data_IF_158866855759
#
_entry.id   IF_158866855759
#
_cell.length_a   1.000
_cell.length_b   1.000
_cell.length_c   1.000
_cell.angle_alpha   90.00
_cell.angle_beta   90.00
_cell.angle_gamma   90.00
#
_symmetry.space_group_name_H-M   'P 1'
#
loop_
_entity.id
_entity.type
_entity.pdbx_description
1 polymer ?
#
# COMPACT_ATOMS: atom_id res chain seq x y z
N UNK A 1 5.08 6.68 -8.53
CA UNK A 1 4.21 7.04 -7.69
C UNK A 1 5.18 8.29 -6.81
N UNK A 2 4.75 9.10 -5.57
CA UNK A 2 5.83 9.46 -4.93
C UNK A 2 5.22 9.82 -3.64
N UNK A 3 6.25 10.21 -2.42
CA UNK A 3 5.55 10.46 -0.86
C UNK A 3 4.79 10.96 -0.91
N UNK A 4 3.99 11.93 -1.72
CA UNK A 4 3.03 13.61 -1.67
C UNK A 4 1.81 13.32 -2.06
N UNK A 5 1.52 12.09 -3.01
CA UNK A 5 0.84 12.15 -4.50
C UNK A 5 -0.75 11.87 -3.40
N UNK A 6 -1.01 11.22 -2.61
CA UNK A 6 -2.26 10.90 -1.63
C UNK A 6 -2.62 11.53 -0.22
N UNK A 7 -1.54 13.02 -0.05
CA UNK A 7 -0.88 13.40 1.46
C UNK A 7 -2.40 14.52 1.57
N UNK A 8 -3.18 15.21 1.01
CA UNK A 8 -4.73 15.58 0.83
C UNK A 8 -5.57 14.53 1.05
N UNK A 9 -5.52 13.44 0.12
CA UNK A 9 -6.74 12.84 -0.17
C UNK A 9 -7.23 11.97 1.35
N UNK A 10 -7.79 12.49 2.21
CA UNK A 10 -7.97 12.04 3.65
C UNK A 10 -8.46 11.31 3.78
N UNK A 11 -9.85 11.65 3.17
CA UNK A 11 -11.26 10.47 3.32
C UNK A 11 -11.54 9.93 2.21
N UNK A 12 -10.16 9.14 1.69
CA UNK A 12 -10.44 7.57 0.61
C UNK A 12 -10.63 6.39 0.90
N UNK A 13 -11.44 5.57 1.16
CA UNK A 13 -11.97 4.50 1.74
C UNK A 13 -11.27 3.10 0.50
N UNK A 14 -11.31 3.50 -0.67
CA UNK A 14 -10.86 2.50 -1.56
C UNK A 14 -9.88 3.15 -2.79
N UNK A 15 -8.81 2.70 -2.65
CA UNK A 15 -7.58 3.05 -3.28
C UNK A 15 -7.45 2.16 -4.89
N UNK A 16 -7.38 2.42 -5.62
CA UNK A 16 -7.41 1.52 -6.75
C UNK A 16 -6.35 1.75 -7.74
N UNK A 17 -5.35 1.19 -7.60
CA UNK A 17 -3.74 1.48 -8.47
C UNK A 17 -2.94 0.75 -9.29
N UNK A 18 -4.18 -0.63 -9.33
CA UNK A 18 -3.94 -1.77 -10.04
C UNK A 18 -3.96 -1.59 -11.52
N UNK A 19 -3.18 -2.31 -12.43
CA UNK A 19 -2.88 -2.61 -13.68
C UNK A 19 -1.90 -0.95 -14.18
N UNK A 20 -0.69 -0.54 -13.50
CA UNK A 20 -0.02 0.62 -13.72
C UNK A 20 1.22 0.20 -13.67
N UNK A 21 2.10 0.69 -13.79
CA UNK A 21 3.86 0.38 -14.06
C UNK A 21 4.47 0.83 -12.84
N UNK A 22 3.93 0.65 -11.47
CA UNK A 22 4.64 1.33 -10.51
C UNK A 22 5.43 -0.15 -10.00
N UNK A 23 6.85 0.95 -9.90
CA UNK A 23 8.06 -0.14 -9.32
C UNK A 23 8.42 -0.72 -8.18
N UNK A 24 7.86 1.08 -7.15
CA UNK A 24 8.22 0.90 -5.94
C UNK A 24 6.82 1.67 -5.33
N UNK A 25 7.04 1.32 -3.86
CA UNK A 25 6.02 2.20 -3.31
C UNK A 25 7.04 3.10 -2.05
N UNK A 26 7.05 4.29 -2.62
CA UNK A 26 7.64 5.10 -1.44
C UNK A 26 7.48 4.87 0.06
N UNK A 27 8.32 5.11 0.89
CA UNK A 27 7.87 5.06 2.44
C UNK A 27 6.88 6.10 2.79
N UNK A 28 6.26 5.48 3.68
CA UNK A 28 5.07 6.91 4.12
C UNK A 28 4.28 7.61 3.10
N UNK A 29 3.86 7.25 1.81
CA UNK A 29 3.72 7.30 0.99
C UNK A 29 2.06 7.48 1.57
N UNK A 30 1.27 6.67 2.42
CA UNK A 30 -0.02 6.46 2.62
C UNK A 30 -0.25 7.32 4.46
N UNK A 31 0.75 7.96 4.30
CA UNK A 31 1.20 8.09 6.18
C UNK A 31 -0.14 9.28 6.80
N UNK A 32 -0.94 10.11 5.62
CA UNK A 32 -1.91 11.14 6.34
C UNK A 32 -3.54 9.98 5.81
N UNK A 33 -3.22 8.58 4.92
CA UNK A 33 -4.73 7.85 4.28
C UNK A 33 -5.14 6.83 5.44
N UNK A 34 -5.39 7.72 6.76
CA UNK A 34 -5.83 6.57 7.66
C UNK A 34 -7.06 5.76 7.67
N UNK A 35 -7.88 5.81 6.61
CA UNK A 35 -9.45 5.77 6.61
C UNK A 35 -9.11 4.74 5.23
N UNK A 36 -8.52 4.63 4.49
CA UNK A 36 -8.59 3.42 3.43
C UNK A 36 -8.58 1.89 3.93
N UNK A 37 -9.28 1.52 3.34
CA UNK A 37 -10.26 0.21 3.73
C UNK A 37 -9.49 -1.26 2.87
N UNK A 38 -9.44 -0.45 1.76
CA UNK A 38 -8.62 -0.93 0.54
C UNK A 38 -7.81 -1.05 -0.28
N UNK A 39 -7.02 -1.40 -0.53
CA UNK A 39 -5.59 -0.96 -1.41
C UNK A 39 -5.51 -2.16 -2.62
N UNK A 40 -5.67 -2.07 -3.87
CA UNK A 40 -5.71 -2.39 -5.18
C UNK A 40 -4.29 -2.42 -5.66
N UNK A 41 -3.29 -2.75 -5.55
CA UNK A 41 -1.52 -2.93 -6.28
C UNK A 41 -1.79 -3.97 -7.55
N UNK A 42 -2.27 -4.91 -7.65
CA UNK A 42 -2.46 -5.78 -8.47
C UNK A 42 -2.07 -5.69 -9.82
N UNK A 43 -1.38 -6.16 -10.61
CA UNK A 43 -0.92 -6.21 -11.88
C UNK A 43 0.04 -4.71 -11.71
N UNK A 44 1.17 -4.64 -11.20
CA UNK A 44 2.42 -3.85 -11.02
C UNK A 44 3.29 -4.54 -11.56
N UNK A 45 4.39 -3.69 -11.14
CA UNK A 45 5.77 -3.97 -11.54
C UNK A 45 6.60 -3.98 -9.85
N UNK A 46 5.88 -3.85 -8.70
CA UNK A 46 7.10 -4.19 -7.47
C UNK A 46 7.80 -5.18 -7.52
N UNK A 47 9.08 -5.06 -6.80
CA UNK A 47 9.81 -5.60 -6.94
C UNK A 47 10.45 -6.00 -4.86
N UNK A 48 9.98 -5.00 -4.32
CA UNK A 48 10.08 -5.22 -2.89
C UNK A 48 9.28 -4.28 -2.06
N UNK A 49 8.55 -4.67 -0.81
CA UNK A 49 8.17 -3.80 -0.17
C UNK A 49 8.64 -3.91 1.03
N UNK A 50 8.91 -2.58 1.45
CA UNK A 50 9.78 -2.25 2.77
C UNK A 50 9.03 -1.89 3.85
N UNK A 51 9.74 -1.65 4.58
CA UNK A 51 9.62 -1.51 6.25
C UNK A 51 7.93 -0.43 6.24
N UNK A 52 8.32 0.37 5.59
CA UNK A 52 6.89 1.70 5.80
C UNK A 52 6.30 1.76 4.37
N UNK A 53 6.36 1.03 3.50
CA UNK A 53 5.35 1.00 2.67
C UNK A 53 3.98 1.39 3.11
N UNK A 54 3.59 0.73 4.22
CA UNK A 54 1.96 0.85 4.13
C UNK A 54 2.24 1.71 5.30
N UNK A 55 3.28 2.30 6.15
CA UNK A 55 2.80 3.11 7.38
C UNK A 55 1.52 4.54 7.11
N UNK A 56 0.47 4.07 8.10
CA UNK A 56 -0.32 5.07 7.69
C UNK A 56 -1.68 3.96 7.89
N UNK A 57 -1.56 2.72 7.24
CA UNK A 57 -3.26 2.32 6.80
C UNK A 57 -3.53 1.52 8.13
N UNK A 58 -4.00 2.22 8.96
CA UNK A 58 -4.03 1.93 10.23
C UNK A 58 -5.68 0.72 10.04
N UNK A 59 -6.85 1.59 9.54
CA UNK A 59 -7.96 1.03 8.81
C UNK A 59 -8.02 -0.40 7.91
N UNK A 60 -7.23 -0.07 7.12
CA UNK A 60 -6.89 -1.35 5.69
C UNK A 60 -7.47 -2.31 6.14
N UNK A 61 -8.47 -3.53 5.43
CA UNK A 61 -8.88 -4.64 5.43
C UNK A 61 -8.68 -5.56 4.46
N UNK A 62 -8.38 -4.75 2.90
CA UNK A 62 -8.14 -5.93 2.01
C UNK A 62 -7.03 -5.01 0.98
N UNK A 63 -5.82 -5.76 1.06
CA UNK A 63 -4.69 -5.60 0.40
C UNK A 63 -4.42 -6.79 -0.88
N UNK A 64 -4.63 -6.06 -1.93
CA UNK A 64 -4.26 -6.86 -3.21
C UNK A 64 -3.16 -6.67 -4.34
N UNK A 65 -2.34 -7.42 -4.01
CA UNK A 65 -0.52 -7.40 -4.60
C UNK A 65 -0.27 -8.00 -5.81
N UNK A 66 -1.18 -8.95 -5.71
CA UNK A 66 -1.21 -10.16 -7.04
C UNK A 66 -0.49 -9.90 -8.17
N UNK A 67 -0.07 -10.69 -8.94
CA UNK A 67 0.63 -10.37 -10.05
C UNK A 67 1.76 -9.21 -9.89
N UNK A 68 2.63 -9.05 -9.41
CA UNK A 68 3.82 -7.83 -9.01
C UNK A 68 4.97 -9.21 -9.16
N UNK A 69 5.94 -8.62 -9.44
CA UNK A 69 7.55 -9.30 -9.22
C UNK A 69 8.37 -9.32 -8.20
N UNK A 70 7.27 -9.78 -6.89
CA UNK A 70 8.04 -9.39 -5.71
C UNK A 70 8.87 -10.00 -4.98
N UNK A 71 10.27 -9.40 -4.53
CA UNK A 71 11.67 -10.82 -4.28
C UNK A 71 12.02 -10.58 -2.98
N UNK A 72 11.14 -9.69 -2.19
CA UNK A 72 11.16 -9.50 -1.04
C UNK A 72 10.37 -8.71 -0.28
N UNK A 73 10.11 -8.95 1.18
CA UNK A 73 8.94 -8.06 2.35
C UNK A 73 9.87 -8.14 3.31
N UNK A 74 9.36 -6.84 3.92
CA UNK A 74 9.89 -6.47 5.45
C UNK A 74 9.22 -7.62 6.25
N UNK A 75 9.90 -7.62 7.23
CA UNK A 75 8.89 -8.87 8.23
C UNK A 75 7.78 -7.95 8.91
N UNK A 76 8.14 -6.67 9.44
CA UNK A 76 7.52 -5.71 10.09
C UNK A 76 6.48 -5.56 9.36
N UNK A 77 6.82 -5.23 7.89
CA UNK A 77 5.49 -4.18 7.03
C UNK A 77 4.22 -4.25 7.49
N UNK A 78 3.74 -5.41 7.98
CA UNK A 78 2.12 -5.36 8.68
C UNK A 78 2.15 -5.16 9.86
N UNK A 79 3.12 -5.17 10.54
CA UNK A 79 3.06 -4.16 11.51
C UNK A 79 2.26 -2.85 11.54
N UNK A 80 2.25 -2.10 10.55
CA UNK A 80 1.52 -0.91 10.36
C UNK A 80 0.14 -1.01 9.63
N UNK A 81 -0.61 -1.94 9.49
CA UNK A 81 -1.64 -2.88 8.72
C UNK A 81 -2.57 -3.41 10.21
N UNK A 82 -2.81 -3.26 10.98
CA UNK A 82 -3.10 -4.23 12.69
C UNK A 82 -4.58 -4.50 12.13
N UNK A 83 -5.35 -3.96 11.33
CA UNK A 83 -6.68 -4.30 10.73
C UNK A 83 -6.83 -5.25 9.36
N UNK A 84 -5.81 -5.87 8.86
CA UNK A 84 -5.39 -6.19 7.50
C UNK A 84 -6.47 -7.78 7.80
N UNK A 85 -7.18 -8.33 6.94
CA UNK A 85 -7.95 -9.77 7.14
C UNK A 85 -7.90 -10.24 5.88
N UNK A 86 -7.97 -9.68 4.85
CA UNK A 86 -7.00 -9.94 3.31
C UNK A 86 -6.44 -9.77 2.61
N UNK A 87 -5.42 -10.73 2.01
CA UNK A 87 -3.67 -9.94 1.33
C UNK A 87 -3.86 -10.80 0.24
#
# INVERSE_FOLDING_TARGET
MKVNDFRKLTNIIELHLGQNFIMELPENAFVENRNIEKLFLFSNNLEELREKCFNGLISLTSLLINNNILKDIHSRIFSYTPSLQKL
#
